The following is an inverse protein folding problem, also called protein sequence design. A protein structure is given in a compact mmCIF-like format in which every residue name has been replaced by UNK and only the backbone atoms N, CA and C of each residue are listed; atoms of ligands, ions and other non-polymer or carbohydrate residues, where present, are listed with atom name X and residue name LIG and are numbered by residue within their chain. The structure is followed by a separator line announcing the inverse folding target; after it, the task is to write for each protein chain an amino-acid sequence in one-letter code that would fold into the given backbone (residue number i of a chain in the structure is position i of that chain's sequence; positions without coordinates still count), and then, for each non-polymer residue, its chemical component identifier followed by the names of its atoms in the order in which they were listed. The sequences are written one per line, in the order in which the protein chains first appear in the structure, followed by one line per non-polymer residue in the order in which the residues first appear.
data_IF_584287934483
#
_entry.id   IF_584287934483
#
_cell.length_a   1.000
_cell.length_b   1.000
_cell.length_c   1.000
_cell.angle_alpha   90.00
_cell.angle_beta   90.00
_cell.angle_gamma   90.00
#
_symmetry.space_group_name_H-M   'P 1'
#
loop_
_entity.id
_entity.type
_entity.pdbx_description
1 polymer ?
#
# COMPACT_ATOMS: atom_id res chain seq x y z
N UNK A 1 -16.48 16.42 5.37
CA UNK A 1 -15.22 15.81 4.89
C UNK A 1 -14.67 14.85 6.27
N UNK A 2 -14.64 13.26 6.23
CA UNK A 2 -14.44 12.33 7.07
C UNK A 2 -13.33 11.92 6.71
N UNK A 3 -12.07 12.08 7.61
CA UNK A 3 -10.56 11.99 7.76
C UNK A 3 -10.56 10.32 8.41
N UNK A 4 -10.11 9.19 7.58
CA UNK A 4 -9.53 8.04 8.42
C UNK A 4 -7.93 7.92 8.75
N UNK A 5 -7.46 7.36 9.81
CA UNK A 5 -6.21 6.94 9.67
C UNK A 5 -6.28 5.78 10.03
N UNK A 6 -5.61 4.66 9.58
CA UNK A 6 -5.67 3.28 9.64
C UNK A 6 -4.13 2.49 9.52
N UNK A 7 -3.38 1.99 10.45
CA UNK A 7 -2.72 1.00 10.42
C UNK A 7 -2.83 -0.33 10.46
N UNK A 8 -3.16 -1.06 8.84
CA UNK A 8 -3.22 -2.28 8.37
C UNK A 8 -2.56 -3.20 8.42
N UNK A 9 -1.18 -3.06 9.17
CA UNK A 9 -0.87 -3.94 9.76
C UNK A 9 -0.24 -5.06 8.34
N UNK A 10 0.09 -4.44 7.31
CA UNK A 10 -0.19 -5.22 6.31
C UNK A 10 -0.96 -5.81 5.50
N UNK A 11 -2.29 -5.64 6.20
CA UNK A 11 -3.71 -6.65 5.88
C UNK A 11 -3.84 -7.77 7.09
N UNK A 12 -2.73 -7.93 7.81
CA UNK A 12 -2.79 -9.04 8.77
C UNK A 12 -3.96 -8.81 9.77
N UNK A 13 -4.83 -9.31 10.01
CA UNK A 13 -5.92 -9.34 11.31
C UNK A 13 -5.15 -10.09 12.78
N UNK A 14 -5.70 -9.60 13.49
CA UNK A 14 -6.03 -10.34 14.88
C UNK A 14 -6.59 -12.47 14.49
N UNK A 15 -6.93 -12.10 14.13
CA UNK A 15 -7.38 -13.54 13.40
C UNK A 15 -6.32 -14.12 12.88
N UNK A 16 -5.28 -13.69 12.64
CA UNK A 16 -4.08 -14.26 12.13
C UNK A 16 -4.10 -14.43 10.32
N UNK A 17 -5.00 -13.75 10.04
CA UNK A 17 -5.43 -13.75 8.39
C UNK A 17 -4.65 -12.81 7.63
N UNK A 18 -4.69 -12.86 6.79
CA UNK A 18 -3.83 -11.62 5.41
C UNK A 18 -5.51 -11.17 4.67
N UNK A 19 -5.94 -10.46 5.00
CA UNK A 19 -7.06 -9.74 3.86
C UNK A 19 -7.07 -8.25 3.83
N UNK A 20 -6.43 -7.36 2.93
CA UNK A 20 -6.61 -6.32 2.63
C UNK A 20 -7.89 -5.81 1.90
N UNK A 21 -8.92 -6.48 1.45
CA UNK A 21 -10.03 -6.26 1.48
C UNK A 21 -11.17 -6.04 2.64
N UNK A 22 -10.89 -6.45 3.41
CA UNK A 22 -11.08 -6.37 5.04
C UNK A 22 -10.82 -5.18 5.17
N UNK A 23 -9.48 -4.55 5.07
CA UNK A 23 -9.02 -3.37 5.42
C UNK A 23 -9.45 -2.64 4.79
N UNK A 24 -10.07 -2.49 2.86
CA UNK A 24 -10.53 -1.43 2.33
C UNK A 24 -11.86 -1.50 2.27
N UNK A 25 -12.34 -2.18 3.33
CA UNK A 25 -13.95 -2.30 3.47
C UNK A 25 -14.34 -1.27 5.01
N UNK A 26 -13.23 -1.72 5.49
CA UNK A 26 -13.13 -0.74 7.31
C UNK A 26 -13.16 0.69 6.32
N UNK A 27 -12.00 1.04 5.73
CA UNK A 27 -12.22 2.60 5.82
C UNK A 27 -12.73 3.69 4.47
N UNK A 28 -13.98 2.41 3.48
CA UNK A 28 -14.71 2.78 2.75
C UNK A 28 -15.51 4.00 2.67
N UNK A 29 -15.62 5.24 2.13
CA UNK A 29 -16.45 5.88 2.38
C UNK A 29 -15.99 7.66 3.18
N UNK A 30 -14.74 7.18 3.49
CA UNK A 30 -13.64 8.80 4.05
C UNK A 30 -13.58 9.46 2.64
N UNK A 31 -13.33 11.04 2.75
CA UNK A 31 -13.22 11.57 1.93
C UNK A 31 -11.77 11.55 2.11
N UNK A 32 -10.62 11.14 2.57
CA UNK A 32 -9.64 11.18 3.23
C UNK A 32 -9.27 9.84 3.54
N UNK A 33 -8.25 8.85 3.63
CA UNK A 33 -7.94 7.62 3.96
C UNK A 33 -5.81 7.67 3.98
N UNK A 34 -5.71 7.65 5.41
CA UNK A 34 -4.33 7.65 5.32
C UNK A 34 -3.75 6.14 6.13
N UNK A 35 -3.61 5.00 5.57
CA UNK A 35 -3.02 3.75 5.43
C UNK A 35 -1.34 3.91 6.23
N UNK A 36 -1.25 3.50 7.60
CA UNK A 36 0.07 2.66 7.20
C UNK A 36 0.78 1.27 8.03
N UNK A 37 1.79 0.71 7.31
CA UNK A 37 2.13 -0.48 6.95
C UNK A 37 1.56 -1.25 6.18
N UNK A 38 1.45 -0.52 4.77
CA UNK A 38 1.56 -0.66 3.57
C UNK A 38 2.64 -1.26 2.66
N UNK A 39 2.37 -2.72 2.35
CA UNK A 39 3.76 -3.14 1.88
C UNK A 39 4.05 -3.18 0.37
N UNK A 40 5.05 -3.71 -0.38
CA UNK A 40 5.35 -4.23 -2.03
C UNK A 40 6.10 -5.29 -1.64
N UNK A 41 5.84 -6.65 -2.41
CA UNK A 41 6.81 -7.77 -2.36
C UNK A 41 7.45 -7.93 -1.47
N UNK A 42 6.59 -8.00 0.08
CA UNK A 42 7.23 -9.23 0.59
C UNK A 42 6.71 -10.51 0.76
N UNK A 43 7.38 -11.81 1.14
CA UNK A 43 7.03 -13.09 0.69
C UNK A 43 6.04 -13.28 1.79
N UNK A 44 5.51 -12.59 3.24
CA UNK A 44 4.34 -12.66 3.82
C UNK A 44 3.39 -12.50 3.73
N UNK A 45 3.26 -11.80 2.16
CA UNK A 45 2.01 -11.16 1.87
C UNK A 45 1.88 -11.87 0.34
N UNK A 46 2.59 -13.15 -0.01
CA UNK A 46 2.17 -13.49 -1.38
C UNK A 46 3.34 -12.33 -2.56
N UNK A 47 4.08 -11.80 -1.89
CA UNK A 47 4.59 -10.67 -2.62
C UNK A 47 3.79 -9.73 -3.43
N UNK A 48 2.58 -9.45 -3.09
CA UNK A 48 1.60 -8.41 -3.25
C UNK A 48 2.00 -7.16 -3.23
N UNK A 49 1.63 -6.21 -4.85
CA UNK A 49 1.62 -5.13 -4.51
C UNK A 49 0.35 -4.33 -4.15
N UNK A 50 0.99 -4.20 -2.43
CA UNK A 50 -0.66 -4.09 -1.57
C UNK A 50 -1.19 -2.34 -2.27
N UNK A 51 -0.46 -1.43 -2.38
CA UNK A 51 -0.82 -0.14 -3.07
C UNK A 51 -1.89 -0.38 -4.50
N UNK A 52 -0.71 -1.43 -5.09
CA UNK A 52 -2.28 -1.47 -6.65
C UNK A 52 -3.16 -2.17 -6.44
N UNK A 53 -3.54 -3.37 -5.53
CA UNK A 53 -4.60 -3.86 -4.78
C UNK A 53 -5.87 -2.94 -4.21
N UNK A 54 -5.28 -1.90 -3.31
CA UNK A 54 -5.81 -1.20 -2.61
C UNK A 54 -6.56 0.06 -3.43
N UNK A 55 -6.08 0.13 -4.31
CA UNK A 55 -6.54 1.15 -5.03
C UNK A 55 -7.58 0.49 -6.49
N UNK A 56 -7.25 -0.73 -6.53
CA UNK A 56 -8.63 -1.64 -7.08
C UNK A 56 -9.60 -1.79 -6.18
N UNK A 57 -9.45 -2.35 -5.00
CA UNK A 57 -10.35 -2.06 -4.12
C UNK A 57 -11.30 -0.91 -3.41
N UNK A 58 -10.41 0.35 -3.88
CA UNK A 58 -11.03 1.80 -3.61
C UNK A 58 -10.39 2.67 -4.69
N UNK A 59 -11.34 2.02 -6.10
CA UNK A 59 -11.65 2.61 -7.55
C UNK A 59 -11.76 4.51 -7.61
N UNK A 60 -12.51 4.84 -6.60
CA UNK A 60 -13.05 6.25 -6.38
C UNK A 60 -11.74 7.06 -5.87
N UNK A 61 -10.86 6.53 -5.68
CA UNK A 61 -9.54 7.56 -4.54
C UNK A 61 -8.32 7.76 -5.84
N UNK A 62 -8.03 8.86 -5.33
CA UNK A 62 -6.70 9.04 -6.28
C UNK A 62 -5.27 8.46 -5.02
N UNK A 63 -4.59 8.10 -5.39
CA UNK A 63 -3.87 7.69 -4.34
C UNK A 63 -2.11 8.35 -4.63
N UNK A 64 -1.66 7.95 -3.54
CA UNK A 64 0.44 8.33 -3.30
C UNK A 64 0.43 6.85 -2.47
N UNK A 65 1.48 6.17 -2.33
CA UNK A 65 2.58 5.43 -1.56
C UNK A 65 4.04 6.15 -1.53
N UNK A 66 4.01 6.26 -0.28
CA UNK A 66 5.24 6.52 0.13
C UNK A 66 6.07 5.41 1.13
N UNK A 67 6.93 4.92 -0.18
CA UNK A 67 7.74 3.94 0.90
C UNK A 67 9.13 4.61 2.01
N UNK A 68 9.06 3.87 3.28
CA UNK A 68 9.74 4.54 4.45
C UNK A 68 11.19 3.61 3.96
N UNK A 69 11.09 2.27 3.83
CA UNK A 69 11.77 1.29 3.64
C UNK A 69 12.01 0.88 2.27
N UNK A 70 12.49 1.16 1.66
CA UNK A 70 13.10 0.42 0.01
C UNK A 70 14.26 0.02 0.06
N UNK A 71 14.17 -1.42 -0.31
CA UNK A 71 15.45 -2.29 -0.14
C UNK A 71 15.07 -3.30 -1.63
N UNK A 72 16.42 -3.41 -2.24
CA UNK A 72 16.40 -4.54 -3.23
C UNK A 72 16.17 -5.70 -3.28
N UNK A 73 15.15 -5.83 -4.24
CA UNK A 73 14.55 -7.24 -4.46
C UNK A 73 14.94 -8.01 -5.51
N UNK A 74 16.48 -7.42 -6.42
CA UNK A 74 16.36 -7.86 -8.09
C UNK A 74 16.34 -9.19 -8.00
N UNK A 75 16.42 -10.11 -8.88
CA UNK A 75 16.78 -11.22 -9.15
C UNK A 75 17.28 -11.51 -10.75
N UNK A 76 17.82 -12.46 -11.09
CA UNK A 76 18.54 -12.89 -12.28
C UNK A 76 17.64 -13.89 -13.14
N UNK A 77 16.94 -12.84 -13.74
CA UNK A 77 16.37 -13.91 -14.69
C UNK A 77 16.67 -14.06 -16.52
N UNK A 78 16.49 -15.36 -17.09
CA UNK A 78 16.94 -15.47 -18.42
C UNK A 78 18.58 -14.50 -18.74
N UNK A 79 19.09 -15.03 -18.31
CA UNK A 79 20.53 -13.74 -17.76
C UNK A 79 21.00 -12.28 -17.85
N UNK A 80 19.78 -11.91 -16.96
CA UNK A 80 19.15 -10.73 -17.03
C UNK A 80 19.17 -10.26 -15.61
N UNK A 81 19.62 -9.45 -15.04
CA UNK A 81 18.61 -8.68 -13.75
C UNK A 81 17.39 -8.22 -14.04
N UNK A 82 16.52 -8.46 -13.86
CA UNK A 82 14.84 -7.67 -13.12
C UNK A 82 15.51 -6.96 -11.59
N UNK A 83 15.07 -5.64 -12.13
CA UNK A 83 14.95 -4.70 -10.97
C UNK A 83 13.93 -4.97 -10.42
N UNK A 84 13.78 -5.07 -8.87
CA UNK A 84 12.69 -5.34 -8.03
C UNK A 84 12.61 -4.65 -6.73
N UNK A 85 11.89 -4.24 -6.20
CA UNK A 85 12.25 -3.10 -4.77
C UNK A 85 10.92 -3.84 -4.12
N UNK A 86 11.71 -4.39 -2.87
CA UNK A 86 10.46 -4.46 -1.69
C UNK A 86 10.08 -3.29 -0.85
N UNK A 87 9.06 -2.77 -0.65
CA UNK A 87 9.13 -1.40 0.37
C UNK A 87 8.00 -1.65 1.38
N UNK A 88 8.40 -1.17 2.37
CA UNK A 88 7.03 -0.59 3.28
C UNK A 88 7.11 0.78 4.00
N UNK A 89 5.98 1.42 4.32
CA UNK A 89 5.51 2.77 4.35
C UNK A 89 4.09 3.16 4.07
N UNK A 90 3.97 3.94 3.65
CA UNK A 90 2.49 4.50 4.17
C UNK A 90 2.31 4.91 3.17
N UNK A 91 0.42 4.94 2.93
CA UNK A 91 -0.19 5.14 1.60
C UNK A 91 -1.16 6.22 2.05
N UNK A 92 -1.69 7.43 0.93
CA UNK A 92 -2.83 8.08 1.27
C UNK A 92 -3.49 7.94 0.18
N UNK A 93 -4.89 7.53 0.64
CA UNK A 93 -6.27 7.80 -0.78
C UNK A 93 -6.94 8.85 -0.22
N UNK A 94 -7.29 9.58 -2.20
CA UNK A 94 -8.33 11.10 -1.27
C UNK A 94 -9.33 11.08 -2.73
N UNK A 95 -10.61 11.21 -2.20
CA UNK A 95 -11.98 11.20 -3.36
C UNK A 95 -11.33 12.49 -4.09
N UNK A 96 -10.26 13.82 -3.70
CA UNK A 96 -9.55 14.86 -4.27
C UNK A 96 -8.46 14.86 -5.12
N UNK A 97 -7.94 15.50 -6.18
CA UNK A 97 -7.02 15.25 -7.32
C UNK A 97 -5.86 15.46 -5.96
N UNK A 98 -4.47 14.53 -6.01
CA UNK A 98 -3.65 14.72 -5.30
C UNK A 98 -2.32 15.60 -6.04
N UNK A 99 -2.52 16.75 -5.89
CA UNK A 99 -1.36 17.87 -6.53
C UNK A 99 -0.11 17.83 -6.80
N UNK A 100 0.13 17.07 -5.83
CA UNK A 100 1.94 16.47 -5.18
C UNK A 100 1.89 15.82 -3.84
N UNK A 101 3.02 15.15 -4.35
CA UNK A 101 3.62 14.34 -2.72
C UNK A 101 4.95 14.30 -2.71
N UNK A 102 5.64 14.28 -1.96
CA UNK A 102 7.14 14.00 -1.37
C UNK A 102 7.55 13.13 -0.13
N UNK A 103 8.39 12.26 -0.28
CA UNK A 103 8.75 11.69 0.81
C UNK A 103 10.00 12.77 1.50
N UNK A 104 9.81 12.80 2.37
CA UNK A 104 10.86 13.69 3.29
C UNK A 104 12.63 12.56 3.45
N UNK A 105 13.22 13.97 2.84
CA UNK A 105 14.70 13.17 2.85
C UNK A 105 15.44 13.08 4.18
#
# INVERSE_FOLDING_TARGET
MKLVSYNIQYGFGSDGRYDLARCAKIVAGADIIALQEVERHWLRSNEDDQPEILSRLLPEYHWVYGPAFDMDASERRDGRIVNRRRQFGTMVLSRLPIVWSRLHT
#
